data_IF_061145687887
#
_entry.id   IF_061145687887
#
_cell.length_a   1.000
_cell.length_b   1.000
_cell.length_c   1.000
_cell.angle_alpha   90.00
_cell.angle_beta   90.00
_cell.angle_gamma   90.00
#
_symmetry.space_group_name_H-M   'P 1'
#
loop_
_entity.id
_entity.type
_entity.pdbx_description
1 polymer ?
#
# COMPACT_ATOMS: atom_id res chain seq x y z
N UNK A 1 -14.15 12.33 -2.26
CA UNK A 1 -12.21 12.16 -2.13
C UNK A 1 -11.89 11.88 -3.77
N UNK A 2 -10.90 11.95 -3.65
CA UNK A 2 -10.08 12.13 -5.02
C UNK A 2 -9.50 10.12 -4.75
N UNK A 3 -9.21 9.35 -6.46
CA UNK A 3 -8.25 8.42 -5.79
C UNK A 3 -6.70 8.94 -6.40
N UNK A 4 -6.14 8.45 -5.79
CA UNK A 4 -4.62 8.39 -6.03
C UNK A 4 -3.26 7.46 -5.64
N UNK A 5 -2.80 7.09 -6.76
CA UNK A 5 -1.62 6.62 -6.31
C UNK A 5 0.04 6.97 -6.34
N UNK A 6 1.17 6.65 -5.65
CA UNK A 6 2.11 7.21 -5.90
C UNK A 6 3.23 6.53 -5.06
N UNK A 7 4.61 6.84 -5.77
CA UNK A 7 5.94 6.11 -5.49
C UNK A 7 6.28 7.40 -4.89
N UNK A 8 7.19 7.20 -3.18
CA UNK A 8 7.93 8.39 -2.93
C UNK A 8 8.86 7.51 -1.64
N UNK A 9 9.62 8.57 -1.36
CA UNK A 9 10.37 8.20 -0.03
C UNK A 9 9.43 8.34 0.75
N UNK A 10 9.06 7.65 1.93
CA UNK A 10 8.76 7.44 3.24
C UNK A 10 9.19 8.54 3.74
N UNK A 11 8.09 9.42 4.32
CA UNK A 11 8.88 10.55 5.65
C UNK A 11 9.51 9.47 6.29
N UNK A 12 10.63 9.68 6.71
CA UNK A 12 11.42 9.34 8.03
C UNK A 12 10.84 9.67 9.34
N UNK A 13 9.85 9.24 10.16
CA UNK A 13 9.17 9.50 11.32
C UNK A 13 10.47 9.68 12.65
N UNK A 14 10.33 11.12 12.98
CA UNK A 14 11.19 11.50 13.59
C UNK A 14 11.85 10.79 14.92
N UNK A 15 12.58 9.71 14.52
CA UNK A 15 13.49 9.03 15.63
C UNK A 15 14.53 8.78 15.15
N UNK A 16 15.56 9.61 15.68
CA UNK A 16 17.10 9.55 15.35
C UNK A 16 17.43 8.08 15.65
N UNK A 17 17.93 7.63 15.04
CA UNK A 17 19.16 6.21 15.24
C UNK A 17 20.43 6.91 14.87
N UNK A 18 21.28 7.45 15.42
CA UNK A 18 22.77 7.71 15.19
C UNK A 18 23.52 5.95 15.00
N UNK A 19 24.23 6.75 13.88
CA UNK A 19 25.08 5.26 13.10
C UNK A 19 25.88 5.07 14.65
N UNK A 20 25.98 3.29 15.15
CA UNK A 20 26.81 3.07 16.05
C UNK A 20 27.37 2.09 15.08
N UNK A 21 29.14 2.11 15.53
CA UNK A 21 29.85 1.80 14.77
C UNK A 21 29.64 0.33 15.13
N UNK A 22 30.28 -0.46 13.92
CA UNK A 22 30.43 -2.17 14.34
C UNK A 22 31.32 -2.44 15.48
N UNK A 23 30.91 -3.13 15.95
CA UNK A 23 31.41 -4.32 16.98
C UNK A 23 30.56 -5.84 16.73
N UNK A 24 31.60 -6.45 16.38
CA UNK A 24 31.76 -7.85 15.50
C UNK A 24 31.53 -9.03 17.50
N UNK A 25 30.00 -9.26 17.17
CA UNK A 25 29.47 -10.30 17.98
C UNK A 25 29.07 -11.24 17.76
N UNK A 26 30.17 -12.43 17.50
CA UNK A 26 29.92 -13.58 17.26
C UNK A 26 28.65 -14.41 17.83
N UNK A 27 27.69 -14.57 18.10
CA UNK A 27 26.60 -15.52 18.39
C UNK A 27 26.26 -16.66 17.46
N UNK A 28 26.91 -17.85 18.32
CA UNK A 28 26.48 -19.04 17.93
C UNK A 28 25.04 -19.59 18.80
N UNK A 29 24.26 -19.15 17.03
CA UNK A 29 22.46 -19.77 17.84
C UNK A 29 22.56 -21.07 17.49
N UNK A 30 22.72 -21.87 17.86
CA UNK A 30 21.98 -23.45 17.59
C UNK A 30 20.51 -23.01 16.78
N UNK A 31 20.81 -23.79 15.81
CA UNK A 31 19.47 -23.62 14.60
C UNK A 31 18.80 -25.03 15.21
N UNK A 32 18.02 -24.67 16.53
CA UNK A 32 16.85 -25.83 16.08
C UNK A 32 15.17 -25.62 14.51
N UNK A 33 16.05 -26.77 14.13
CA UNK A 33 14.74 -26.71 13.01
C UNK A 33 13.49 -27.35 13.10
N UNK A 34 13.18 -26.10 13.52
CA UNK A 34 11.22 -26.28 13.85
C UNK A 34 10.96 -25.57 12.46
N UNK A 35 10.30 -27.17 11.72
CA UNK A 35 10.05 -27.01 10.46
C UNK A 35 8.90 -26.30 10.77
N UNK A 36 8.51 -25.10 9.98
CA UNK A 36 7.33 -24.45 10.17
C UNK A 36 7.09 -24.28 8.61
N UNK A 37 5.64 -24.86 8.76
CA UNK A 37 4.45 -25.21 7.45
C UNK A 37 4.67 -24.40 6.45
N UNK A 38 4.63 -24.57 5.23
CA UNK A 38 3.96 -23.97 4.56
C UNK A 38 3.10 -22.72 4.70
N UNK A 39 3.42 -21.32 4.30
CA UNK A 39 2.37 -19.87 4.37
C UNK A 39 1.05 -21.09 3.45
N UNK A 40 0.04 -21.29 4.27
CA UNK A 40 -1.20 -21.49 3.78
C UNK A 40 -2.30 -20.58 2.79
N UNK A 41 -2.21 -20.75 1.64
CA UNK A 41 -3.48 -19.55 1.20
C UNK A 41 -4.54 -19.32 1.68
N UNK A 42 -5.31 -18.34 1.94
CA UNK A 42 -6.35 -17.75 2.93
C UNK A 42 -7.45 -18.50 2.18
N UNK A 43 -8.02 -19.71 3.25
CA UNK A 43 -9.37 -20.09 2.88
C UNK A 43 -10.06 -18.83 1.75
N UNK A 44 -10.80 -19.24 0.88
CA UNK A 44 -11.95 -18.67 -0.07
C UNK A 44 -13.00 -17.55 0.42
N UNK A 45 -13.24 -16.70 0.19
CA UNK A 45 -13.80 -15.31 0.63
C UNK A 45 -15.45 -15.72 0.20
N UNK A 46 -15.74 -16.88 -0.36
CA UNK A 46 -16.69 -17.20 -1.19
C UNK A 46 -17.81 -16.50 -1.88
N UNK A 47 -17.19 -14.53 -2.26
CA UNK A 47 -17.42 -13.67 -3.10
C UNK A 47 -16.04 -12.81 -3.80
N UNK A 48 -16.19 -12.47 -4.43
CA UNK A 48 -15.10 -11.66 -5.21
C UNK A 48 -15.29 -10.18 -6.42
N UNK A 49 -15.49 -9.44 -5.56
CA UNK A 49 -15.89 -8.60 -5.84
C UNK A 49 -14.99 -7.76 -6.92
N UNK A 50 -13.94 -8.21 -7.12
CA UNK A 50 -13.29 -7.69 -8.48
C UNK A 50 -13.95 -8.02 -9.92
N UNK A 51 -14.35 -9.15 -9.62
CA UNK A 51 -14.98 -9.62 -11.12
C UNK A 51 -16.31 -9.28 -11.19
N UNK A 52 -16.76 -8.43 -10.36
CA UNK A 52 -18.26 -7.14 -10.64
C UNK A 52 -17.71 -6.03 -11.31
N UNK A 53 -16.45 -6.09 -11.43
CA UNK A 53 -16.23 -4.91 -11.93
C UNK A 53 -15.00 -5.09 -13.10
N UNK A 54 -14.93 -3.71 -13.82
CA UNK A 54 -14.15 -3.48 -15.58
C UNK A 54 -12.66 -3.19 -15.04
N UNK A 55 -11.56 -3.79 -15.56
CA UNK A 55 -10.92 -3.13 -15.94
C UNK A 55 -11.03 -2.04 -17.47
N UNK A 56 -10.10 -0.69 -16.86
CA UNK A 56 -10.37 0.38 -18.05
C UNK A 56 -8.98 0.62 -18.12
N UNK A 57 -8.93 1.63 -19.37
CA UNK A 57 -7.63 2.44 -20.02
C UNK A 57 -7.40 3.76 -18.78
N UNK A 58 -5.75 3.54 -18.52
CA UNK A 58 -5.63 4.39 -17.31
C UNK A 58 -5.92 5.90 -17.83
N UNK A 59 -6.08 6.49 -19.09
CA UNK A 59 -6.76 7.70 -19.55
C UNK A 59 -7.95 8.00 -19.50
N UNK A 60 -8.74 6.81 -19.17
CA UNK A 60 -10.25 6.87 -18.76
C UNK A 60 -10.42 7.98 -17.48
N UNK A 61 -9.88 7.14 -16.34
CA UNK A 61 -10.31 7.84 -15.07
C UNK A 61 -9.05 7.97 -14.92
N UNK A 62 -8.14 8.12 -15.03
CA UNK A 62 -7.17 9.22 -14.71
C UNK A 62 -5.91 10.02 -14.98
N UNK A 63 -5.46 10.81 -14.51
CA UNK A 63 -4.31 11.62 -15.13
C UNK A 63 -3.16 11.67 -14.08
N UNK A 64 -1.55 12.21 -14.56
CA UNK A 64 -0.57 12.24 -14.17
C UNK A 64 -1.01 13.27 -13.05
N UNK A 65 -0.19 13.37 -12.08
CA UNK A 65 -0.48 14.54 -10.88
C UNK A 65 1.20 15.13 -10.82
N UNK A 66 2.16 14.41 -10.66
CA UNK A 66 2.97 14.63 -10.99
C UNK A 66 4.16 13.99 -11.09
N UNK A 67 5.80 14.52 -11.97
CA UNK A 67 6.55 13.43 -12.14
C UNK A 67 6.41 12.92 -13.42
N UNK A 68 5.76 13.28 -14.61
CA UNK A 68 5.50 12.66 -15.88
C UNK A 68 6.49 11.54 -16.30
N UNK A 69 7.83 12.53 -16.26
CA UNK A 69 9.08 11.81 -16.46
C UNK A 69 9.01 10.59 -16.23
N UNK A 70 8.47 9.91 -14.83
CA UNK A 70 8.72 8.93 -14.06
C UNK A 70 7.57 7.79 -14.30
N UNK A 71 6.72 8.08 -15.56
CA UNK A 71 5.60 7.20 -15.79
C UNK A 71 5.66 6.75 -17.19
N UNK A 72 5.18 5.47 -17.23
CA UNK A 72 5.20 4.88 -19.10
C UNK A 72 4.11 4.00 -19.01
N UNK A 73 3.07 3.88 -20.05
CA UNK A 73 1.94 3.00 -20.19
C UNK A 73 2.23 2.15 -21.24
N UNK A 74 2.11 1.11 -20.57
CA UNK A 74 1.95 -0.30 -21.35
C UNK A 74 1.37 0.03 -23.00
N UNK A 75 1.05 -1.19 -24.15
CA UNK A 75 0.95 -0.69 -25.22
C UNK A 75 -0.78 -0.63 -25.30
N UNK A 76 -1.35 -1.11 -24.58
CA UNK A 76 -2.62 -1.36 -24.32
C UNK A 76 -3.29 -0.13 -23.56
N UNK A 77 -3.05 0.59 -23.32
CA UNK A 77 -3.22 1.64 -22.02
C UNK A 77 -3.25 1.25 -20.49
N UNK A 78 -3.43 -0.38 -20.40
CA UNK A 78 -3.92 -0.79 -19.15
C UNK A 78 -3.29 -1.03 -18.01
N UNK A 79 -2.04 -0.83 -18.24
CA UNK A 79 -1.30 -0.80 -17.15
C UNK A 79 -0.23 0.12 -17.09
N UNK A 80 0.09 0.62 -16.10
CA UNK A 80 0.83 2.26 -15.63
C UNK A 80 2.38 1.77 -14.72
N UNK A 81 3.34 2.00 -15.58
CA UNK A 81 4.10 1.77 -14.97
C UNK A 81 5.21 2.86 -14.06
N UNK A 82 4.97 3.50 -12.89
CA UNK A 82 5.34 4.42 -11.94
C UNK A 82 6.87 3.84 -11.53
N UNK A 83 8.28 4.73 -11.44
CA UNK A 83 8.94 4.49 -11.15
C UNK A 83 9.64 5.50 -9.85
N UNK A 84 10.55 5.37 -9.63
CA UNK A 84 11.22 6.64 -8.71
C UNK A 84 12.88 6.73 -8.49
N UNK A 85 13.50 7.55 -8.60
CA UNK A 85 15.14 7.24 -8.19
C UNK A 85 15.31 9.05 -7.81
N UNK A 86 16.36 9.45 -7.68
CA UNK A 86 17.01 10.63 -6.77
C UNK A 86 16.19 11.94 -7.32
N UNK A 87 16.45 11.94 -8.82
CA UNK A 87 15.72 13.33 -8.92
C UNK A 87 14.19 13.47 -9.06
N UNK A 88 13.22 12.26 -8.60
CA UNK A 88 12.01 12.48 -8.36
C UNK A 88 11.09 11.21 -8.40
N UNK A 89 10.17 11.01 -7.34
CA UNK A 89 9.31 10.34 -7.85
C UNK A 89 8.15 10.07 -8.84
N UNK A 90 7.14 9.81 -8.50
CA UNK A 90 5.64 9.87 -9.70
C UNK A 90 4.63 9.91 -8.54
N UNK A 91 3.60 10.41 -9.47
CA UNK A 91 2.09 9.99 -8.97
C UNK A 91 0.96 10.29 -9.64
N UNK A 92 -0.01 9.86 -9.71
CA UNK A 92 -1.29 9.88 -10.78
C UNK A 92 -2.87 10.31 -9.75
N UNK A 93 -3.72 10.62 -10.63
CA UNK A 93 -4.71 10.85 -9.70
C UNK A 93 -6.02 11.08 -10.42
N UNK A 94 -7.57 10.60 -10.19
CA UNK A 94 -8.58 10.45 -10.79
C UNK A 94 -9.27 11.85 -11.15
N UNK A 95 -9.35 11.82 -12.29
CA UNK A 95 -9.98 12.59 -13.51
C UNK A 95 -11.27 13.26 -12.43
N UNK A 96 -12.10 12.76 -11.86
CA UNK A 96 -13.22 12.47 -10.97
C UNK A 96 -12.94 12.53 -9.24
N UNK A 97 -13.72 13.49 -8.76
CA UNK A 97 -14.22 13.04 -7.33
C UNK A 97 -15.22 12.08 -6.76
N UNK A 98 -15.03 11.40 -6.02
CA UNK A 98 -15.97 10.46 -5.67
C UNK A 98 -16.76 10.54 -3.99
N UNK A 99 -18.60 10.37 -4.31
CA UNK A 99 -18.90 10.43 -2.43
C UNK A 99 -18.98 8.80 -2.00
N UNK A 100 -18.38 7.86 -2.82
CA UNK A 100 -18.33 6.35 -2.39
C UNK A 100 -17.77 5.68 -3.48
N UNK A 101 -17.96 4.30 -2.88
CA UNK A 101 -17.63 3.81 -4.34
C UNK A 101 -16.08 2.27 -4.03
N UNK A 102 -16.58 1.48 -5.04
CA UNK A 102 -14.78 0.46 -5.16
C UNK A 102 -14.25 1.07 -5.94
N UNK A 103 -12.75 1.02 -4.98
CA UNK A 103 -11.81 1.48 -5.90
C UNK A 103 -10.73 0.17 -5.76
N UNK A 104 -10.04 -0.31 -7.08
CA UNK A 104 -9.51 -0.65 -6.63
C UNK A 104 -8.17 -1.29 -8.16
N UNK A 105 -6.93 -1.54 -7.74
CA UNK A 105 -6.09 -1.72 -8.91
C UNK A 105 -5.41 -2.81 -8.60
N UNK A 106 -4.87 -3.28 -9.30
CA UNK A 106 -3.79 -4.29 -9.36
C UNK A 106 -2.45 -4.33 -9.56
N UNK A 107 -1.51 -4.24 -8.17
CA UNK A 107 -0.54 -3.80 -8.19
C UNK A 107 0.70 -4.69 -7.95
N UNK A 108 1.57 -4.82 -8.62
CA UNK A 108 3.24 -5.24 -8.27
C UNK A 108 4.09 -4.10 -7.79
N UNK A 109 5.07 -5.03 -6.84
CA UNK A 109 5.84 -4.19 -6.32
C UNK A 109 7.66 -4.52 -6.77
N UNK A 110 8.52 -3.77 -6.60
CA UNK A 110 10.00 -4.03 -7.47
C UNK A 110 10.42 -5.03 -6.20
N UNK A 111 11.02 -6.03 -6.91
CA UNK A 111 12.11 -7.17 -5.68
C UNK A 111 13.56 -6.09 -5.69
N UNK A 112 14.36 -6.82 -4.41
CA UNK A 112 15.62 -6.16 -4.24
C UNK A 112 15.18 -5.26 -2.83
N UNK A 113 16.08 -4.32 -2.78
CA UNK A 113 16.20 -3.11 -1.93
C UNK A 113 15.27 -2.12 -1.88
N UNK A 114 13.87 -2.07 -1.15
CA UNK A 114 13.17 -0.95 -1.54
C UNK A 114 12.87 -0.18 0.03
N UNK A 115 13.86 -0.20 1.17
CA UNK A 115 13.98 0.14 2.48
C UNK A 115 13.76 1.96 2.25
N UNK A 116 12.71 2.74 2.65
CA UNK A 116 12.28 3.66 3.23
C UNK A 116 11.59 4.22 1.61
N UNK A 117 11.12 3.18 0.71
CA UNK A 117 10.12 3.30 -0.42
C UNK A 117 8.44 3.20 0.31
N UNK A 118 7.66 4.12 -0.05
CA UNK A 118 6.70 3.43 -0.34
C UNK A 118 5.88 3.35 -1.61
N UNK A 119 4.81 2.67 -1.94
CA UNK A 119 4.02 2.48 -3.00
C UNK A 119 2.16 2.46 -2.26
N UNK A 120 1.86 3.87 -1.93
CA UNK A 120 0.60 3.87 -1.77
C UNK A 120 -0.71 4.08 -2.63
N UNK A 121 -1.60 3.52 -2.36
CA UNK A 121 -2.73 3.68 -2.90
C UNK A 121 -4.27 4.15 -2.16
N UNK A 122 -4.73 5.40 -2.91
CA UNK A 122 -5.33 5.84 -1.27
C UNK A 122 -6.46 6.92 -2.01
N UNK A 123 -7.52 7.34 -0.92
CA UNK A 123 -8.39 8.45 -1.12
C UNK A 123 -8.05 9.10 -0.84
N UNK A 124 -8.05 10.42 -0.87
CA UNK A 124 -7.72 11.79 -0.24
C UNK A 124 -8.80 13.03 -0.82
N UNK A 125 -9.27 14.00 -0.25
CA UNK A 125 -10.06 15.34 0.08
C UNK A 125 -9.01 16.44 0.31
N UNK A 126 -7.68 16.26 0.12
CA UNK A 126 -6.85 17.09 1.03
C UNK A 126 -6.27 18.76 0.16
N UNK A 127 -6.64 18.79 -1.34
CA UNK A 127 -6.20 19.77 -2.37
C UNK A 127 -7.57 20.71 -1.92
N UNK A 128 -8.84 19.76 -1.86
CA UNK A 128 -10.02 20.59 -1.21
C UNK A 128 -10.10 21.15 0.22
N UNK A 129 -9.58 20.82 1.12
CA UNK A 129 -9.16 20.98 2.81
C UNK A 129 -8.03 20.75 2.90
N UNK A 130 -7.44 21.62 2.62
CA UNK A 130 -6.04 21.25 2.95
C UNK A 130 -5.67 21.77 4.84
N UNK A 131 -5.00 20.50 5.49
CA UNK A 131 -5.33 20.99 6.76
C UNK A 131 -6.22 20.35 7.51
N UNK A 132 -7.33 19.82 7.20
CA UNK A 132 -8.48 19.49 7.72
C UNK A 132 -8.96 18.32 6.85
N UNK A 133 -8.72 17.61 6.04
CA UNK A 133 -8.34 16.70 4.86
C UNK A 133 -9.36 15.27 5.70
N UNK A 134 -9.85 14.25 5.09
CA UNK A 134 -10.22 12.95 5.32
C UNK A 134 -9.18 11.95 4.70
N UNK A 135 -8.80 11.30 4.34
CA UNK A 135 -7.64 10.20 3.52
C UNK A 135 -8.08 8.69 4.11
N UNK A 136 -7.62 7.78 3.31
CA UNK A 136 -8.12 6.32 3.54
C UNK A 136 -7.04 5.43 2.72
N UNK A 137 -6.08 5.11 3.36
CA UNK A 137 -4.61 4.40 2.94
C UNK A 137 -4.79 3.33 2.99
N UNK A 138 -3.47 2.68 1.65
CA UNK A 138 -3.14 1.50 1.66
C UNK A 138 -1.71 1.49 1.23
N UNK A 139 -1.14 1.27 2.01
CA UNK A 139 0.64 1.53 1.59
C UNK A 139 1.41 0.50 1.61
N UNK A 140 2.25 0.08 0.49
CA UNK A 140 3.15 -1.02 0.58
C UNK A 140 4.28 -0.91 0.41
N UNK A 141 4.54 -0.72 2.27
CA UNK A 141 6.41 -0.20 2.75
C UNK A 141 7.61 -1.05 2.19
N UNK A 142 8.39 -0.40 1.56
CA UNK A 142 9.53 -1.17 1.33
C UNK A 142 10.36 -1.33 1.81
N UNK A 143 10.88 -2.72 1.46
CA UNK A 143 11.56 -3.50 2.54
C UNK A 143 13.07 -3.96 2.26
N UNK A 144 13.78 -4.67 2.91
CA UNK A 144 15.12 -5.23 2.63
C UNK A 144 14.72 -7.05 2.09
N UNK A 145 16.38 -7.05 1.17
CA UNK A 145 15.81 -8.52 0.93
C UNK A 145 15.89 -9.59 2.15
N UNK A 146 15.10 -10.56 1.65
CA UNK A 146 14.83 -11.78 2.72
C UNK A 146 13.73 -11.43 3.95
N UNK A 147 13.12 -10.39 3.97
CA UNK A 147 12.08 -9.46 4.67
C UNK A 147 11.01 -9.80 3.87
N UNK A 148 9.78 -10.24 4.70
CA UNK A 148 8.49 -9.72 4.52
C UNK A 148 8.40 -8.57 3.76
N UNK A 149 7.28 -8.01 2.76
CA UNK A 149 6.46 -6.57 2.26
C UNK A 149 5.83 -6.21 3.63
N UNK A 150 5.50 -5.34 3.75
CA UNK A 150 3.97 -4.64 4.92
C UNK A 150 3.19 -3.84 4.28
N UNK A 151 1.91 -4.57 3.84
CA UNK A 151 0.70 -3.34 3.97
C UNK A 151 0.28 -2.96 5.47
N UNK A 152 0.37 -1.67 5.13
CA UNK A 152 -0.69 -0.43 5.99
C UNK A 152 -1.47 -0.07 5.05
N UNK A 153 -2.36 0.49 6.45
CA UNK A 153 -3.93 0.84 6.29
C UNK A 153 -4.03 1.99 7.53
N UNK A 154 -4.82 3.05 6.51
CA UNK A 154 -5.13 4.36 7.55
C UNK A 154 -6.17 4.87 7.60
N UNK A 155 -6.78 5.69 8.63
CA UNK A 155 -7.99 6.34 8.38
C UNK A 155 -7.42 7.98 8.69
N UNK A 156 -7.73 8.56 8.22
CA UNK A 156 -7.40 10.18 8.89
C UNK A 156 -9.31 10.61 8.42
N UNK A 157 -9.44 11.51 9.31
CA UNK A 157 -11.07 12.19 9.72
C UNK A 157 -10.57 13.72 9.97
N UNK A 158 -11.41 14.46 9.24
CA UNK A 158 -10.99 15.40 9.65
C UNK A 158 -9.88 16.63 10.29
N UNK A 159 -8.75 16.30 9.53
CA UNK A 159 -7.36 16.90 9.24
C UNK A 159 -6.67 15.81 10.42
N UNK A 160 -6.81 14.62 11.14
CA UNK A 160 -5.69 14.08 12.19
C UNK A 160 -4.57 13.14 11.62
N UNK A 161 -4.54 13.70 10.10
CA UNK A 161 -3.23 13.29 8.87
C UNK A 161 -2.47 14.27 9.53
N UNK A 162 -3.07 15.83 9.56
CA UNK A 162 -2.27 17.23 9.81
C UNK A 162 -1.87 17.87 11.28
N UNK A 163 -0.53 18.30 11.37
CA UNK A 163 -0.66 18.68 12.41
C UNK A 163 -0.39 17.73 13.91
N UNK A 164 -1.07 17.75 14.46
CA UNK A 164 -1.00 16.28 15.62
C UNK A 164 -1.60 15.23 14.88
N UNK A 165 -0.89 14.37 14.50
CA UNK A 165 -0.83 13.03 13.91
C UNK A 165 -1.72 12.02 14.84
N UNK A 166 -3.42 12.11 14.38
CA UNK A 166 -3.56 10.46 15.20
C UNK A 166 -4.40 9.67 13.93
N UNK A 167 -3.25 8.87 14.01
CA UNK A 167 -3.28 7.94 13.15
C UNK A 167 -4.09 6.77 13.41
N UNK A 168 -5.19 5.85 12.64
CA UNK A 168 -5.03 4.44 13.07
C UNK A 168 -4.63 3.61 11.90
N UNK A 169 -3.59 3.33 12.24
CA UNK A 169 -2.23 2.70 11.14
C UNK A 169 -2.90 0.94 12.05
N UNK A 170 -3.16 0.15 10.94
CA UNK A 170 -3.12 -1.38 11.39
C UNK A 170 -1.55 -1.72 9.97
N UNK A 171 -0.96 -2.91 10.80
CA UNK A 171 -0.15 -3.50 9.96
C UNK A 171 0.28 -4.67 9.73
N UNK A 172 0.44 -4.82 8.54
CA UNK A 172 0.17 -6.82 8.83
C UNK A 172 1.25 -7.25 7.35
N UNK A 173 1.80 -8.55 7.50
CA UNK A 173 2.84 -9.28 6.56
C UNK A 173 2.02 -9.71 5.37
N UNK A 174 2.08 -9.76 4.10
CA UNK A 174 1.19 -10.39 2.99
C UNK A 174 1.77 -12.00 2.92
N UNK A 175 0.90 -13.09 2.83
CA UNK A 175 0.87 -14.15 2.64
C UNK A 175 1.33 -14.47 1.16
N UNK A 176 1.85 -13.94 0.56
CA UNK A 176 2.52 -13.82 -0.66
C UNK A 176 3.35 -12.94 -0.79
N UNK A 177 4.42 -13.14 -2.02
CA UNK A 177 5.40 -12.76 -2.93
C UNK A 177 4.99 -11.25 -3.52
N UNK A 178 4.20 -10.05 -3.53
CA UNK A 178 4.14 -9.12 -4.23
C UNK A 178 4.78 -8.52 -5.27
N UNK A 179 6.15 -8.78 -5.16
CA UNK A 179 6.64 -8.85 -6.20
C UNK A 179 7.09 -9.54 -7.49
N UNK A 180 6.31 -11.07 -7.49
CA UNK A 180 6.41 -12.07 -8.10
C UNK A 180 5.08 -11.75 -9.45
N UNK A 181 3.64 -11.16 -8.71
CA UNK A 181 2.36 -10.89 -9.49
C UNK A 181 2.24 -10.10 -9.33
N UNK A 182 1.61 -9.51 -10.01
CA UNK A 182 0.44 -8.53 -9.80
C UNK A 182 -0.59 -9.23 -8.70
N UNK A 183 -1.05 -8.49 -7.82
CA UNK A 183 -1.98 -8.94 -6.71
C UNK A 183 -3.30 -7.84 -6.69
N UNK A 184 -4.75 -7.96 -6.36
CA UNK A 184 -5.33 -7.09 -6.38
C UNK A 184 -5.84 -6.05 -4.87
N UNK A 185 -5.29 -4.72 -4.85
CA UNK A 185 -6.04 -4.42 -3.29
C UNK A 185 -7.18 -3.24 -3.84
N UNK A 186 -7.73 -3.21 -2.87
CA UNK A 186 -9.19 -2.46 -2.79
C UNK A 186 -9.43 -1.49 -1.62
N UNK A 187 -9.98 -0.59 -2.21
CA UNK A 187 -10.93 -0.02 -1.23
C UNK A 187 -12.56 -0.03 -0.97
N UNK A 188 -13.71 -0.64 -0.38
CA UNK A 188 -14.22 -0.63 -0.55
C UNK A 188 -15.06 0.71 0.49
N UNK A 189 -15.63 2.06 0.25
CA UNK A 189 -15.95 3.05 1.12
C UNK A 189 -17.29 3.22 0.67
N UNK A 190 -18.19 3.35 1.63
CA UNK A 190 -19.61 4.05 1.50
C UNK A 190 -19.67 4.40 3.04
N UNK A 191 -21.12 5.21 2.73
CA UNK A 191 -21.53 6.02 4.61
C UNK A 191 -21.58 5.06 5.76
N UNK A 192 -21.78 3.97 5.89
CA UNK A 192 -21.69 2.44 6.70
C UNK A 192 -20.57 1.71 7.04
N UNK A 193 -19.72 1.96 5.67
CA UNK A 193 -18.24 1.29 6.20
C UNK A 193 -16.96 1.82 5.15
N UNK A 194 -15.90 1.22 5.73
CA UNK A 194 -14.88 1.29 4.92
C UNK A 194 -14.06 -0.06 4.72
N UNK A 195 -13.77 -0.47 4.00
CA UNK A 195 -13.22 -1.95 4.15
C UNK A 195 -11.93 -1.91 3.13
N UNK A 196 -10.89 -2.36 3.44
CA UNK A 196 -9.58 -3.00 2.94
C UNK A 196 -9.70 -4.20 2.48
N UNK A 197 -9.00 -4.46 1.01
CA UNK A 197 -9.31 -5.90 0.58
C UNK A 197 -7.72 -6.62 -0.27
N UNK A 198 -7.31 -7.42 -0.11
CA UNK A 198 -6.25 -7.77 -1.01
C UNK A 198 -6.77 -9.01 -1.54
N UNK A 199 -7.00 -9.40 -2.69
CA UNK A 199 -7.01 -10.59 -3.57
C UNK A 199 -8.77 -10.58 -3.16
N UNK A 200 -9.02 -9.89 -3.21
CA UNK A 200 -10.97 -10.47 -2.53
C UNK A 200 -10.94 -11.07 -0.92
N UNK A 201 -10.04 -11.00 -0.46
CA UNK A 201 -10.19 -11.62 1.00
C UNK A 201 -9.84 -9.98 1.68
N UNK A 202 -10.54 -10.13 3.22
CA UNK A 202 -10.98 -9.10 3.98
C UNK A 202 -9.76 -8.83 4.36
N UNK A 203 -8.72 -7.86 4.23
CA UNK A 203 -7.55 -7.94 5.09
C UNK A 203 -7.56 -7.53 6.40
N UNK A 204 -8.86 -7.10 6.90
CA UNK A 204 -9.73 -7.19 8.35
C UNK A 204 -10.31 -8.24 8.55
N UNK A 205 -9.83 -9.37 8.50
CA UNK A 205 -10.35 -10.47 9.17
C UNK A 205 -9.47 -11.56 9.44
N UNK A 206 -8.21 -11.10 10.72
CA UNK A 206 -7.93 -12.06 11.33
C UNK A 206 -7.95 -12.41 12.11
N UNK A 207 -9.23 -13.30 12.70
CA UNK A 207 -9.17 -14.06 13.06
C UNK A 207 -8.39 -14.97 13.32
N UNK A 208 -7.31 -15.14 14.11
CA UNK A 208 -6.32 -15.96 14.31
C UNK A 208 -5.20 -15.34 14.89
N UNK A 209 -4.92 -14.11 15.52
CA UNK A 209 -3.51 -14.15 16.46
C UNK A 209 -4.47 -14.52 17.94
N UNK A 210 -4.05 -15.62 18.67
CA UNK A 210 -4.43 -15.42 19.82
C UNK A 210 -4.12 -14.50 21.07
N UNK A 211 -5.18 -14.02 21.49
CA UNK A 211 -4.88 -13.15 22.92
C UNK A 211 -3.26 -13.99 23.33
N UNK A 212 -2.13 -13.41 23.60
CA UNK A 212 -1.28 -13.73 24.57
C UNK A 212 -0.53 -12.16 24.67
#
# INVERSE_FOLDING_TARGET
>A
MVMEIKKKQAAANHGGSRFVGCNLVVVVVMVVACSGGGAGAQPSPGYYPSRATRSMEFGEGYSNLWGAQHQTLSPDHRALTVWMDRSSGSGFKSKRSYRNGYFGASIKVPSGYTAGVNTAFYLSNNELYPGQHDEIDVELLGTVPGEPWTLQTNVYVHGTGDGTIIGREMRFHLWFDPTADFHHYAILWNPDQIVFLVDDDYSRNHANYPEC
#
